data_IF_988794544788
#
_entry.id   IF_988794544788
#
_cell.length_a   1.000
_cell.length_b   1.000
_cell.length_c   1.000
_cell.angle_alpha   90.00
_cell.angle_beta   90.00
_cell.angle_gamma   90.00
#
_symmetry.space_group_name_H-M   'P 1'
#
loop_
_entity.id
_entity.type
_entity.pdbx_description
1 polymer ?
#
# COMPACT_ATOMS: atom_id res chain seq x y z
N UNK A 1 -13.54 -21.13 17.64
CA UNK A 1 -14.58 -20.59 17.36
C UNK A 1 -14.02 -19.27 15.97
N UNK A 2 -15.12 -19.87 15.33
CA UNK A 2 -15.58 -18.96 13.73
C UNK A 2 -16.63 -18.09 13.70
N UNK A 3 -17.32 -16.79 13.67
CA UNK A 3 -18.28 -16.17 13.42
C UNK A 3 -18.38 -15.42 11.90
N UNK A 4 -19.49 -15.05 11.27
CA UNK A 4 -19.70 -14.98 10.49
C UNK A 4 -20.31 -13.58 10.60
N UNK A 5 -19.92 -12.23 9.64
CA UNK A 5 -20.92 -11.30 10.51
C UNK A 5 -21.41 -10.10 8.94
N UNK A 6 -22.75 -9.77 9.23
CA UNK A 6 -23.20 -9.13 8.12
C UNK A 6 -23.86 -7.69 8.95
N UNK A 7 -23.49 -6.67 8.31
CA UNK A 7 -23.70 -5.41 8.86
C UNK A 7 -25.20 -5.04 8.24
N UNK A 8 -26.27 -4.53 8.58
CA UNK A 8 -27.49 -4.39 8.02
C UNK A 8 -27.79 -2.88 7.33
N UNK A 9 -26.55 -2.28 7.97
CA UNK A 9 -26.29 -0.76 6.92
C UNK A 9 -27.04 0.19 7.92
N UNK A 10 -27.40 -0.31 9.41
CA UNK A 10 -28.38 0.92 10.57
C UNK A 10 -28.20 0.18 11.70
N UNK A 11 -26.71 0.01 11.76
CA UNK A 11 -25.96 0.05 13.07
C UNK A 11 -26.30 -2.03 13.67
N UNK A 12 -27.17 -2.60 13.42
CA UNK A 12 -27.58 -3.83 13.99
C UNK A 12 -26.39 -4.90 12.28
N UNK A 13 -27.24 -5.81 12.57
CA UNK A 13 -26.94 -6.97 11.31
C UNK A 13 -27.16 -8.45 12.14
N UNK A 14 -26.21 -9.54 11.58
CA UNK A 14 -26.54 -10.43 11.65
C UNK A 14 -25.23 -11.72 11.93
N UNK A 15 -25.17 -12.21 13.10
CA UNK A 15 -23.79 -13.33 13.45
C UNK A 15 -24.37 -14.73 12.83
N UNK A 16 -23.15 -15.34 12.32
CA UNK A 16 -23.83 -16.91 12.51
C UNK A 16 -22.34 -17.68 13.28
N UNK A 17 -22.09 -18.35 13.68
CA UNK A 17 -21.15 -19.33 14.11
C UNK A 17 -20.92 -20.52 12.86
N UNK A 18 -19.92 -20.63 12.41
CA UNK A 18 -19.76 -21.32 11.67
C UNK A 18 -19.55 -22.93 11.88
N UNK A 19 -20.17 -23.83 11.71
CA UNK A 19 -20.25 -24.89 11.91
C UNK A 19 -21.90 -25.22 12.83
N UNK A 20 -22.10 -24.38 12.82
CA UNK A 20 -23.33 -24.19 13.99
C UNK A 20 -24.54 -23.99 13.03
N UNK A 21 -26.23 -24.06 13.48
CA UNK A 21 -27.00 -23.49 12.17
C UNK A 21 -27.90 -22.55 13.14
N UNK A 22 -26.52 -21.85 13.56
CA UNK A 22 -27.49 -21.04 14.69
C UNK A 22 -27.00 -19.58 14.23
N UNK A 23 -28.06 -18.58 13.65
CA UNK A 23 -27.81 -17.35 13.25
C UNK A 23 -28.54 -16.17 14.06
N UNK A 24 -28.32 -15.24 15.07
CA UNK A 24 -28.71 -14.09 15.43
C UNK A 24 -28.67 -13.00 15.14
N UNK A 25 -29.99 -12.42 15.23
CA UNK A 25 -29.97 -11.15 14.55
C UNK A 25 -29.52 -9.98 15.72
N UNK A 26 -28.96 -9.13 15.61
CA UNK A 26 -28.26 -7.79 16.94
C UNK A 26 -28.41 -6.62 16.44
N UNK A 27 -29.18 -5.80 16.95
CA UNK A 27 -29.57 -4.53 17.04
C UNK A 27 -28.41 -3.68 17.15
N UNK A 28 -27.59 -3.57 17.65
CA UNK A 28 -25.97 -3.31 18.36
C UNK A 28 -25.15 -4.09 18.12
N UNK A 29 -24.66 -3.57 16.08
CA UNK A 29 -23.13 -5.01 16.37
C UNK A 29 -22.14 -4.65 17.22
N UNK A 30 -21.93 -3.42 17.29
CA UNK A 30 -20.40 -2.99 17.98
C UNK A 30 -20.57 -3.89 19.05
N UNK A 31 -21.28 -3.40 20.25
CA UNK A 31 -21.46 -3.81 21.56
C UNK A 31 -21.77 -5.58 21.61
N UNK A 32 -22.31 -6.07 20.29
CA UNK A 32 -22.50 -7.84 20.38
C UNK A 32 -21.59 -8.15 19.85
N UNK A 33 -20.20 -7.83 19.15
CA UNK A 33 -18.81 -7.89 18.82
C UNK A 33 -18.39 -7.89 19.75
N UNK A 34 -17.97 -6.60 20.80
CA UNK A 34 -17.40 -6.16 21.60
C UNK A 34 -17.88 -7.05 22.62
N UNK A 35 -18.91 -7.52 23.10
CA UNK A 35 -19.13 -9.17 24.60
C UNK A 35 -18.43 -10.08 23.78
N UNK A 36 -18.87 -10.55 22.42
CA UNK A 36 -18.29 -11.78 22.23
C UNK A 36 -16.33 -11.80 21.90
N UNK A 37 -15.84 -10.74 21.76
CA UNK A 37 -14.22 -10.51 22.18
C UNK A 37 -14.10 -10.46 22.93
N UNK A 38 -14.60 -9.84 24.05
CA UNK A 38 -14.09 -9.59 25.98
C UNK A 38 -14.82 -11.09 26.83
N UNK A 39 -15.16 -12.35 25.87
CA UNK A 39 -16.21 -13.80 26.84
C UNK A 39 -14.90 -14.40 27.61
N UNK A 40 -15.03 -15.15 28.33
CA UNK A 40 -14.20 -16.29 28.36
C UNK A 40 -13.57 -17.02 27.44
N UNK A 41 -12.10 -16.91 27.43
CA UNK A 41 -11.96 -18.01 26.45
C UNK A 41 -10.94 -17.32 25.46
N UNK A 42 -10.60 -18.30 24.62
CA UNK A 42 -10.16 -17.68 23.36
C UNK A 42 -11.01 -16.82 21.86
N UNK A 43 -10.54 -15.30 21.94
CA UNK A 43 -11.84 -14.30 21.12
C UNK A 43 -11.90 -15.04 19.58
N UNK A 44 -12.71 -15.06 19.35
CA UNK A 44 -13.57 -15.93 17.85
C UNK A 44 -12.75 -15.17 16.96
N UNK A 45 -12.76 -15.48 15.87
CA UNK A 45 -12.10 -15.21 14.08
C UNK A 45 -13.29 -14.82 13.84
N UNK A 46 -13.23 -13.68 13.23
CA UNK A 46 -14.55 -13.06 12.57
C UNK A 46 -14.26 -13.40 10.98
N UNK A 47 -15.45 -13.41 10.71
CA UNK A 47 -15.67 -13.90 9.24
C UNK A 47 -16.36 -12.89 8.41
N UNK A 48 -16.02 -11.92 7.62
CA UNK A 48 -17.12 -10.89 6.27
C UNK A 48 -16.08 -10.86 4.86
N UNK A 49 -17.18 -9.97 4.29
CA UNK A 49 -16.96 -10.24 2.97
C UNK A 49 -15.28 -9.39 2.77
N UNK A 50 -15.73 -8.20 3.19
CA UNK A 50 -14.03 -7.06 3.38
C UNK A 50 -14.50 -6.60 4.42
N UNK A 51 -12.99 -6.65 5.13
CA UNK A 51 -12.71 -5.47 6.50
C UNK A 51 -13.65 -4.07 6.14
N UNK A 52 -12.96 -3.34 4.91
CA UNK A 52 -13.39 -1.81 4.67
C UNK A 52 -14.91 -1.91 4.88
N UNK A 53 -15.85 -2.86 4.77
CA UNK A 53 -16.97 -2.51 4.61
C UNK A 53 -17.62 -2.99 5.89
N UNK A 54 -16.81 -3.14 7.12
CA UNK A 54 -17.60 -3.25 8.41
C UNK A 54 -16.89 -2.74 9.34
N UNK A 55 -15.03 -3.13 9.07
CA UNK A 55 -14.31 -2.90 10.94
C UNK A 55 -13.83 -1.53 11.03
N UNK A 56 -13.58 -0.16 9.91
CA UNK A 56 -13.74 0.62 10.45
C UNK A 56 -15.12 1.19 10.97
N UNK A 57 -16.21 1.43 10.99
CA UNK A 57 -17.41 1.37 11.90
C UNK A 57 -16.97 0.54 13.27
N UNK A 58 -16.79 -0.39 13.35
CA UNK A 58 -16.49 -1.40 14.68
C UNK A 58 -15.25 -0.20 15.27
N UNK A 59 -14.22 0.37 14.85
CA UNK A 59 -13.06 0.36 14.86
C UNK A 59 -13.86 2.18 15.56
N UNK A 60 -14.54 3.11 14.92
CA UNK A 60 -15.08 4.10 15.35
C UNK A 60 -16.07 4.25 17.05
N UNK A 61 -16.52 2.73 17.11
CA UNK A 61 -17.52 2.25 17.99
C UNK A 61 -16.30 2.01 19.33
N UNK A 62 -15.11 2.00 19.04
CA UNK A 62 -14.20 1.60 20.32
C UNK A 62 -13.89 0.16 20.26
N UNK A 63 -14.69 -0.70 19.31
CA UNK A 63 -14.08 -2.05 19.35
C UNK A 63 -13.17 -2.41 18.83
N UNK A 64 -12.38 -3.30 18.85
CA UNK A 64 -11.17 -3.81 18.02
C UNK A 64 -11.34 -5.22 18.46
N UNK A 65 -10.85 -6.29 17.01
CA UNK A 65 -11.08 -7.38 17.14
C UNK A 65 -9.74 -7.62 17.04
N UNK A 66 -9.35 -9.42 17.47
CA UNK A 66 -8.40 -9.35 17.14
C UNK A 66 -7.72 -10.33 16.19
N UNK A 67 -8.49 -11.20 15.81
CA UNK A 67 -8.23 -11.86 14.60
C UNK A 67 -9.41 -11.98 14.03
N UNK A 68 -9.74 -11.77 12.30
CA UNK A 68 -10.60 -12.33 10.99
C UNK A 68 -10.16 -13.24 10.20
N UNK A 69 -11.06 -13.55 8.76
CA UNK A 69 -10.83 -14.02 7.83
C UNK A 69 -11.39 -13.02 6.93
N UNK A 70 -10.98 -12.21 6.10
CA UNK A 70 -11.23 -11.19 4.89
C UNK A 70 -11.62 -11.96 4.06
N UNK A 71 -12.74 -12.36 3.29
CA UNK A 71 -13.04 -13.10 2.18
C UNK A 71 -12.50 -12.80 0.98
N UNK A 72 -12.62 -11.21 0.50
CA UNK A 72 -11.70 -11.05 -0.24
C UNK A 72 -10.48 -10.69 -0.36
N UNK A 73 -9.47 -10.73 0.52
CA UNK A 73 -8.30 -10.77 0.56
C UNK A 73 -7.75 -12.10 0.61
N UNK A 74 -8.66 -12.78 1.49
CA UNK A 74 -7.93 -14.78 0.65
C UNK A 74 -8.49 -14.83 -0.65
N UNK A 75 -9.39 -14.67 -1.32
CA UNK A 75 -9.38 -14.76 -2.46
C UNK A 75 -8.49 -14.68 -3.46
N UNK A 76 -8.12 -13.02 -3.46
CA UNK A 76 -7.07 -12.72 -4.14
C UNK A 76 -5.85 -13.22 -3.85
N UNK A 77 -5.66 -13.96 -2.75
CA UNK A 77 -4.69 -14.64 -2.40
C UNK A 77 -4.52 -16.12 -3.62
N UNK A 78 -5.70 -16.55 -3.31
CA UNK A 78 -6.03 -18.08 -3.90
C UNK A 78 -5.93 -17.85 -5.65
N UNK A 79 -6.80 -17.06 -6.51
CA UNK A 79 -6.53 -16.30 -7.74
C UNK A 79 -4.90 -15.94 -7.79
N UNK A 80 -4.07 -15.32 -7.40
CA UNK A 80 -3.16 -15.04 -7.52
C UNK A 80 -2.29 -16.50 -7.17
N UNK A 81 -2.21 -17.54 -6.28
CA UNK A 81 -1.59 -18.42 -6.43
C UNK A 81 -1.99 -19.35 -7.55
N UNK A 82 -3.31 -19.41 -8.33
CA UNK A 82 -3.99 -19.73 -9.38
C UNK A 82 -3.22 -19.13 -10.57
N UNK A 83 -2.85 -17.92 -10.80
CA UNK A 83 -2.23 -17.42 -11.83
C UNK A 83 -3.01 -16.46 -12.34
N UNK A 84 -4.14 -15.80 -11.30
CA UNK A 84 -5.60 -15.79 -12.02
C UNK A 84 -5.98 -13.94 -11.46
N UNK A 85 -4.65 -13.39 -11.08
CA UNK A 85 -4.43 -12.26 -10.68
C UNK A 85 -5.62 -11.09 -10.88
N UNK A 86 -6.32 -11.07 -12.23
CA UNK A 86 -6.94 -9.97 -12.73
C UNK A 86 -8.53 -10.10 -12.41
N UNK A 87 -9.12 -11.54 -11.85
CA UNK A 87 -10.01 -11.85 -11.91
C UNK A 87 -10.73 -11.03 -10.73
N UNK A 88 -12.34 -10.76 -10.76
CA UNK A 88 -12.98 -9.99 -9.53
C UNK A 88 -12.64 -11.08 -8.30
N UNK A 89 -12.56 -10.22 -7.23
CA UNK A 89 -12.38 -11.14 -5.74
C UNK A 89 -13.29 -10.91 -4.74
N UNK A 90 -14.51 -9.71 -5.36
CA UNK A 90 -15.45 -9.39 -4.27
C UNK A 90 -16.49 -11.12 -4.08
N UNK A 91 -17.06 -10.67 -2.63
CA UNK A 91 -17.91 -11.96 -2.11
C UNK A 91 -18.36 -12.54 -3.03
N UNK A 92 -19.45 -11.27 -4.14
CA UNK A 92 -20.46 -12.43 -5.23
C UNK A 92 -19.49 -12.75 -6.36
N UNK A 93 -18.46 -12.20 -6.38
CA UNK A 93 -17.44 -12.38 -7.47
C UNK A 93 -16.79 -14.01 -7.22
N UNK A 94 -17.08 -14.69 -5.90
CA UNK A 94 -16.70 -15.90 -5.46
C UNK A 94 -17.95 -16.72 -5.52
N UNK A 95 -18.91 -16.14 -4.69
CA UNK A 95 -20.23 -16.84 -5.04
C UNK A 95 -20.66 -17.25 -6.05
N UNK A 96 -20.37 -16.42 -6.77
CA UNK A 96 -20.86 -17.10 -8.63
C UNK A 96 -19.63 -18.14 -8.99
N UNK A 97 -18.40 -17.93 -9.33
CA UNK A 97 -17.85 -18.82 -9.14
C UNK A 97 -17.95 -20.29 -8.95
N UNK A 98 -18.43 -20.33 -7.59
CA UNK A 98 -18.67 -21.92 -6.66
C UNK A 98 -20.15 -22.00 -7.26
N UNK A 99 -20.96 -21.05 -7.86
CA UNK A 99 -22.42 -21.87 -8.53
C UNK A 99 -22.58 -21.76 -9.93
N UNK A 100 -21.48 -21.91 -10.55
CA UNK A 100 -21.48 -21.78 -12.22
C UNK A 100 -22.27 -20.76 -12.81
N UNK A 101 -21.55 -19.26 -12.28
CA UNK A 101 -23.00 -18.41 -12.56
C UNK A 101 -21.74 -17.10 -13.24
N UNK A 102 -22.12 -15.86 -14.14
CA UNK A 102 -21.27 -15.24 -14.36
C UNK A 102 -20.53 -14.52 -13.35
N UNK A 103 -19.61 -14.51 -13.58
CA UNK A 103 -18.81 -13.62 -12.38
C UNK A 103 -18.96 -12.15 -12.55
N UNK A 104 -19.47 -11.52 -11.22
CA UNK A 104 -19.74 -9.75 -11.54
C UNK A 104 -18.07 -9.33 -11.58
N UNK A 105 -18.01 -7.71 -11.71
CA UNK A 105 -17.13 -7.40 -11.33
C UNK A 105 -16.69 -6.35 -10.00
N UNK A 106 -15.70 -6.50 -9.52
CA UNK A 106 -15.38 -5.73 -8.14
C UNK A 106 -16.49 -4.39 -7.97
N UNK A 107 -16.79 -4.35 -6.93
CA UNK A 107 -16.98 -2.54 -6.98
C UNK A 107 -16.44 -1.83 -6.65
N UNK A 108 -16.10 -0.28 -7.82
CA UNK A 108 -15.86 0.41 -7.79
C UNK A 108 -15.67 1.36 -6.88
N UNK A 109 -14.34 1.52 -5.68
CA UNK A 109 -14.36 1.91 -4.39
C UNK A 109 -14.09 3.46 -5.28
N UNK A 110 -14.57 4.22 -4.21
CA UNK A 110 -14.39 5.70 -4.90
C UNK A 110 -13.24 6.31 -4.12
N UNK A 111 -12.28 6.64 -4.30
CA UNK A 111 -10.59 7.60 -3.79
C UNK A 111 -11.67 8.80 -2.88
N UNK A 112 -11.71 8.76 -1.52
CA UNK A 112 -11.78 9.86 -0.58
C UNK A 112 -12.93 9.88 0.08
N UNK A 113 -13.57 8.37 0.26
CA UNK A 113 -14.01 7.73 1.40
C UNK A 113 -13.43 7.39 2.25
N UNK A 114 -12.66 8.47 3.25
CA UNK A 114 -11.59 7.80 4.17
C UNK A 114 -12.89 8.59 5.69
N UNK A 115 -12.27 8.46 6.82
CA UNK A 115 -12.75 8.25 8.09
C UNK A 115 -13.56 9.56 8.40
N UNK A 116 -13.61 10.70 7.31
CA UNK A 116 -14.75 11.78 7.23
C UNK A 116 -15.44 11.54 5.91
N UNK A 117 -15.67 10.62 5.07
CA UNK A 117 -16.73 10.82 4.28
C UNK A 117 -18.29 10.44 4.97
N UNK A 118 -18.98 11.36 4.59
CA UNK A 118 -20.02 11.68 4.53
C UNK A 118 -21.31 10.11 4.42
N UNK A 119 -21.75 9.67 5.42
CA UNK A 119 -22.25 8.15 4.96
C UNK A 119 -23.05 8.31 3.96
N UNK A 120 -23.20 7.09 2.85
CA UNK A 120 -23.73 7.53 2.01
C UNK A 120 -25.08 7.75 2.29
N UNK A 121 -26.16 8.33 1.75
CA UNK A 121 -27.93 8.36 2.49
C UNK A 121 -28.42 7.20 1.76
N UNK A 122 -27.34 6.16 0.76
CA UNK A 122 -28.49 4.86 0.61
C UNK A 122 -27.10 3.86 0.63
N UNK A 123 -26.54 2.74 1.88
CA UNK A 123 -25.47 2.20 1.69
C UNK A 123 -25.81 1.21 0.19
N UNK A 124 -24.78 1.49 -0.63
CA UNK A 124 -24.94 0.41 -1.79
C UNK A 124 -24.54 -0.70 -1.12
N UNK A 125 -25.10 -1.54 -1.94
CA UNK A 125 -24.83 -3.11 -1.15
C UNK A 125 -23.45 -3.21 -2.09
N UNK A 126 -22.55 -3.16 -1.97
CA UNK A 126 -21.23 -3.82 -2.43
C UNK A 126 -20.79 -5.08 -3.07
N UNK A 127 -21.91 -6.12 -1.81
CA UNK A 127 -21.25 -7.12 -2.47
C UNK A 127 -21.70 -7.90 -3.99
N UNK A 128 -21.93 -7.48 -4.51
CA UNK A 128 -22.21 -7.67 -5.99
C UNK A 128 -23.10 -9.22 -6.13
N UNK A 129 -23.53 -9.59 -5.09
CA UNK A 129 -24.18 -10.56 -4.90
C UNK A 129 -25.62 -10.72 -5.77
N UNK A 130 -26.44 -11.62 -6.26
CA UNK A 130 -27.63 -11.58 -6.86
C UNK A 130 -28.94 -11.08 -5.67
N UNK A 131 -29.51 -9.99 -6.50
CA UNK A 131 -31.32 -10.18 -5.44
C UNK A 131 -31.43 -11.20 -4.77
N UNK A 132 -31.91 -10.90 -3.49
CA UNK A 132 -32.43 -12.14 -3.18
C UNK A 132 -31.78 -13.23 -2.32
N UNK A 133 -30.14 -13.22 -2.85
CA UNK A 133 -29.29 -14.02 -1.95
C UNK A 133 -29.35 -13.76 -0.46
N UNK A 134 -29.31 -14.62 0.31
CA UNK A 134 -28.84 -14.63 2.05
C UNK A 134 -27.24 -14.59 1.46
N UNK A 135 -27.05 -12.93 2.17
CA UNK A 135 -25.58 -13.06 2.53
C UNK A 135 -24.75 -13.39 3.53
N UNK A 136 -25.15 -13.91 4.10
CA UNK A 136 -24.50 -14.70 5.17
C UNK A 136 -24.32 -16.05 5.06
N UNK A 137 -25.17 -16.57 4.14
CA UNK A 137 -24.99 -18.01 3.93
C UNK A 137 -24.53 -17.93 2.65
N UNK A 138 -24.28 -16.84 1.82
CA UNK A 138 -23.08 -16.88 0.84
C UNK A 138 -21.68 -16.59 1.49
N UNK A 139 -21.37 -15.58 2.20
CA UNK A 139 -20.75 -16.01 3.67
C UNK A 139 -19.59 -17.18 3.77
N UNK A 140 -20.78 -17.78 4.37
CA UNK A 140 -20.31 -19.14 5.08
C UNK A 140 -19.72 -20.22 3.79
N UNK A 141 -20.81 -20.33 2.60
CA UNK A 141 -20.47 -21.09 1.62
C UNK A 141 -18.42 -20.64 0.98
N UNK A 142 -18.99 -19.58 1.18
CA UNK A 142 -17.35 -19.11 0.32
C UNK A 142 -16.11 -19.20 1.08
N UNK A 143 -16.42 -19.12 2.55
CA UNK A 143 -15.41 -18.98 3.65
C UNK A 143 -15.09 -20.59 3.54
N UNK A 144 -15.74 -21.70 3.85
CA UNK A 144 -16.25 -22.66 3.42
C UNK A 144 -15.28 -23.31 2.44
N UNK A 145 -15.44 -23.30 1.27
CA UNK A 145 -14.20 -23.45 0.24
C UNK A 145 -13.24 -22.71 0.60
N UNK A 146 -12.71 -21.46 0.27
CA UNK A 146 -11.49 -21.00 0.64
C UNK A 146 -10.66 -21.61 1.61
N UNK A 147 -11.49 -21.84 2.60
CA UNK A 147 -10.68 -23.37 4.15
C UNK A 147 -10.08 -24.51 3.17
N UNK A 148 -11.23 -24.82 2.48
CA UNK A 148 -10.88 -26.62 1.62
C UNK A 148 -9.99 -26.01 0.78
N UNK A 149 -9.71 -25.41 -0.10
CA UNK A 149 -8.75 -25.14 -1.01
C UNK A 149 -7.76 -24.89 -0.46
N UNK A 150 -7.45 -23.77 0.54
CA UNK A 150 -5.94 -24.07 1.53
C UNK A 150 -5.70 -24.81 2.34
N UNK A 151 -6.71 -25.78 2.39
CA UNK A 151 -5.99 -27.47 3.26
C UNK A 151 -5.64 -28.30 2.25
N UNK A 152 -6.42 -27.96 0.99
CA UNK A 152 -6.09 -29.01 0.26
C UNK A 152 -4.62 -28.81 -0.65
N UNK A 153 -3.99 -27.76 -0.91
CA UNK A 153 -2.91 -26.79 -1.11
C UNK A 153 -1.71 -27.96 -0.77
N UNK A 154 -0.27 -28.55 -1.04
CA UNK A 154 0.64 -28.97 -0.83
C UNK A 154 1.60 -28.04 -0.54
N UNK A 155 1.70 -27.33 0.21
CA UNK A 155 2.28 -25.89 0.47
C UNK A 155 2.71 -25.80 2.02
N UNK A 156 2.46 -27.04 2.55
CA UNK A 156 2.65 -26.98 4.21
C UNK A 156 2.08 -25.97 5.25
N UNK A 157 1.14 -25.26 4.37
CA UNK A 157 0.20 -23.91 5.09
C UNK A 157 0.80 -22.56 5.01
N UNK A 158 1.48 -22.49 3.98
CA UNK A 158 2.15 -21.55 3.88
C UNK A 158 0.88 -19.91 3.16
N UNK A 159 0.14 -20.78 2.49
CA UNK A 159 -0.64 -19.80 2.15
C UNK A 159 -1.89 -19.72 2.84
N UNK A 160 -1.96 -20.62 3.96
CA UNK A 160 -3.05 -20.20 5.10
C UNK A 160 -2.14 -19.33 5.85
N UNK A 161 -1.09 -19.28 6.49
CA UNK A 161 -0.43 -18.16 7.05
C UNK A 161 -0.61 -16.90 6.33
N UNK A 162 -0.35 -16.75 4.82
CA UNK A 162 -0.22 -15.56 4.16
C UNK A 162 -2.28 -15.10 4.13
N UNK A 163 -2.76 -15.81 4.24
CA UNK A 163 -4.23 -15.40 4.22
C UNK A 163 -4.69 -14.96 5.60
N UNK A 164 -4.21 -15.44 6.57
CA UNK A 164 -4.07 -15.02 7.98
C UNK A 164 -3.70 -13.46 8.27
N UNK A 165 -2.16 -13.38 8.08
CA UNK A 165 -1.77 -12.35 7.78
C UNK A 165 -2.06 -11.33 6.91
N UNK A 166 -2.35 -11.28 5.65
CA UNK A 166 -3.15 -10.60 5.11
C UNK A 166 -4.58 -9.93 6.06
N UNK A 167 -5.55 -11.17 6.05
CA UNK A 167 -6.40 -10.58 6.90
C UNK A 167 -6.28 -9.92 8.46
N UNK A 168 -5.23 -9.88 9.25
CA UNK A 168 -4.60 -9.17 10.19
C UNK A 168 -4.13 -7.96 9.62
N UNK A 169 -4.02 -7.83 8.80
CA UNK A 169 -3.33 -6.67 8.00
C UNK A 169 -4.34 -5.39 7.45
N UNK A 170 -5.74 -6.07 6.85
CA UNK A 170 -6.99 -5.39 7.01
C UNK A 170 -7.17 -4.53 8.23
N UNK A 171 -7.18 -5.09 9.68
CA UNK A 171 -7.25 -4.94 10.88
C UNK A 171 -6.15 -3.84 11.13
N UNK A 172 -4.87 -3.94 10.73
CA UNK A 172 -4.00 -2.64 11.27
C UNK A 172 -3.96 -1.41 10.47
N UNK A 173 -4.95 -2.21 8.86
CA UNK A 173 -4.93 -0.65 8.14
C UNK A 173 -6.10 -0.20 8.76
N UNK A 174 -6.95 -0.37 9.42
CA UNK A 174 -8.63 0.26 9.60
C UNK A 174 -8.38 0.62 11.03
N UNK A 175 -7.10 0.26 11.54
CA UNK A 175 -6.76 1.25 13.11
C UNK A 175 -5.93 2.06 12.47
N UNK A 176 -5.11 2.21 12.11
CA UNK A 176 -3.99 2.88 11.75
C UNK A 176 -4.48 3.95 11.19
N UNK A 177 -5.45 4.06 10.34
CA UNK A 177 -6.38 4.69 9.65
C UNK A 177 -7.10 5.59 10.20
N UNK A 178 -7.88 4.53 11.47
CA UNK A 178 -8.77 5.55 12.44
C UNK A 178 -7.97 6.45 13.09
N UNK A 179 -6.40 5.73 13.96
CA UNK A 179 -6.14 6.20 15.05
C UNK A 179 -5.28 7.39 14.41
N UNK A 180 -4.55 7.47 13.26
CA UNK A 180 -4.25 8.59 12.18
C UNK A 180 -2.61 8.89 12.69
N UNK A 181 -1.59 8.97 11.86
CA UNK A 181 -0.85 9.84 12.30
C UNK A 181 -0.49 11.33 12.70
N UNK A 182 0.30 11.93 13.81
CA UNK A 182 -0.23 13.21 14.65
C UNK A 182 1.07 13.92 13.92
N UNK A 183 0.26 15.21 13.16
CA UNK A 183 0.56 16.27 12.81
C UNK A 183 0.15 17.48 13.15
N UNK A 184 1.21 18.31 12.66
CA UNK A 184 1.50 20.02 13.37
C UNK A 184 0.83 20.57 12.16
N UNK A 185 -0.32 20.85 12.31
CA UNK A 185 -1.04 21.59 10.43
C UNK A 185 -0.21 22.81 10.46
N UNK A 186 -0.08 23.42 11.57
CA UNK A 186 0.88 24.76 11.40
C UNK A 186 2.17 24.65 11.18
N UNK A 187 2.86 23.94 11.38
CA UNK A 187 4.50 23.66 11.11
C UNK A 187 4.38 23.43 9.47
N UNK A 188 3.10 22.23 9.02
CA UNK A 188 2.84 21.89 7.98
C UNK A 188 2.92 22.93 6.55
N UNK A 189 1.80 23.80 7.07
CA UNK A 189 1.25 25.23 6.38
C UNK A 189 2.86 25.81 6.62
N UNK A 190 3.59 26.24 7.43
CA UNK A 190 4.90 27.33 7.50
C UNK A 190 5.73 26.60 6.19
N UNK A 191 6.41 25.35 6.29
CA UNK A 191 6.85 24.52 5.24
C UNK A 191 6.89 24.03 3.66
N UNK A 192 4.97 24.13 3.68
CA UNK A 192 4.59 24.78 2.32
C UNK A 192 5.07 25.71 1.74
N UNK A 193 4.53 27.18 2.46
CA UNK A 193 4.98 28.58 2.61
C UNK A 193 6.85 28.48 1.79
N UNK A 194 7.66 28.00 2.92
CA UNK A 194 8.69 28.06 2.35
C UNK A 194 9.01 27.53 0.84
N UNK A 195 8.35 26.59 0.81
CA UNK A 195 8.59 25.66 -0.33
C UNK A 195 8.27 25.59 -1.89
N UNK A 196 7.34 26.30 -1.38
CA UNK A 196 5.98 26.78 -2.82
C UNK A 196 5.43 28.95 -2.90
N UNK A 197 5.85 29.11 -2.05
CA UNK A 197 5.26 29.90 -1.44
C UNK A 197 4.11 30.63 -0.77
N UNK A 198 3.50 32.21 -0.80
CA UNK A 198 2.26 31.98 -0.32
C UNK A 198 1.15 31.05 -0.36
N UNK A 199 -0.09 30.32 0.40
CA UNK A 199 -0.80 29.69 0.03
C UNK A 199 -1.77 30.64 -1.44
N UNK A 200 -1.86 30.03 -2.68
CA UNK A 200 -2.52 31.02 -3.95
C UNK A 200 -4.41 30.55 -3.30
N UNK A 201 -4.45 31.53 -4.23
CA UNK A 201 -6.44 31.41 -4.15
C UNK A 201 -6.40 30.34 -4.85
N UNK A 202 -7.45 29.82 -4.89
CA UNK A 202 -7.87 28.70 -5.40
C UNK A 202 -7.62 28.40 -7.00
N UNK A 203 -7.23 27.38 -7.58
CA UNK A 203 -7.80 27.20 -8.88
C UNK A 203 -6.27 27.87 -9.11
N UNK A 204 -5.17 28.57 -8.71
CA UNK A 204 -4.18 29.29 -8.89
C UNK A 204 -2.81 28.49 -8.18
N UNK A 205 -1.38 28.35 -9.83
CA UNK A 205 -0.58 28.14 -9.27
C UNK A 205 0.48 28.58 -8.24
N UNK A 206 0.74 27.52 -7.24
CA UNK A 206 1.87 28.33 -6.26
C UNK A 206 2.88 29.12 -6.62
N UNK A 207 3.11 30.07 -6.09
CA UNK A 207 4.26 31.25 -7.26
C UNK A 207 5.68 30.81 -7.03
N UNK A 208 6.32 29.88 -6.38
CA UNK A 208 6.95 29.43 -6.97
C UNK A 208 7.18 28.46 -7.88
N UNK A 209 5.98 27.65 -8.14
CA UNK A 209 5.84 26.51 -9.49
C UNK A 209 5.95 27.60 -10.71
N UNK A 210 5.00 28.79 -10.59
CA UNK A 210 4.57 29.60 -11.54
C UNK A 210 6.03 30.41 -12.23
N UNK A 211 6.41 30.89 -11.28
CA UNK A 211 7.83 31.16 -11.78
C UNK A 211 8.79 29.79 -12.44
N UNK A 212 9.06 29.17 -11.77
CA UNK A 212 9.65 27.78 -12.61
C UNK A 212 8.79 27.30 -14.01
N UNK A 213 7.81 27.45 -14.24
CA UNK A 213 7.09 27.63 -15.42
C UNK A 213 7.41 28.46 -16.37
N UNK A 214 7.72 29.39 -16.03
CA UNK A 214 8.00 30.68 -16.74
C UNK A 214 9.84 30.36 -17.24
N UNK A 215 10.51 29.99 -16.39
CA UNK A 215 12.04 30.05 -16.86
C UNK A 215 12.22 28.66 -17.40
N UNK A 216 10.91 27.52 -17.26
CA UNK A 216 11.13 26.40 -18.40
C UNK A 216 10.82 26.65 -19.76
N UNK A 217 9.54 27.90 -19.81
CA UNK A 217 9.16 28.52 -21.13
C UNK A 217 10.40 29.43 -21.83
N UNK A 218 10.86 30.34 -21.00
CA UNK A 218 12.39 30.80 -21.51
C UNK A 218 13.36 30.32 -21.54
N UNK A 219 14.04 29.19 -21.07
CA UNK A 219 14.56 28.27 -21.42
C UNK A 219 14.22 27.58 -22.78
N UNK A 220 12.98 26.86 -22.87
CA UNK A 220 12.84 26.32 -24.39
C UNK A 220 12.32 27.07 -25.01
N UNK A 221 12.70 28.34 -24.87
CA UNK A 221 11.95 29.31 -26.30
C UNK A 221 10.54 29.21 -26.30
N UNK A 222 9.48 29.25 -25.79
CA UNK A 222 8.22 28.61 -25.95
C UNK A 222 7.27 28.57 -25.21
N UNK A 223 6.75 28.80 -24.69
CA UNK A 223 4.94 28.87 -23.86
C UNK A 223 4.54 27.43 -23.99
N UNK A 224 4.99 26.25 -22.36
CA UNK A 224 4.28 25.38 -21.92
C UNK A 224 3.51 25.47 -21.32
N UNK A 225 3.00 24.21 -20.70
CA UNK A 225 2.29 23.40 -19.26
C UNK A 225 3.15 22.65 -18.92
N UNK A 226 4.46 22.63 -18.08
CA UNK A 226 5.18 21.56 -17.32
C UNK A 226 4.43 20.65 -16.78
N UNK A 227 3.04 20.92 -16.59
CA UNK A 227 2.07 19.19 -15.80
C UNK A 227 1.49 18.24 -16.91
N UNK A 228 2.26 19.05 -18.41
CA UNK A 228 1.98 18.21 -19.79
C UNK A 228 3.12 17.46 -19.80
N UNK A 229 2.53 16.25 -20.31
CA UNK A 229 4.16 15.20 -20.21
C UNK A 229 4.18 15.48 -22.09
N UNK A 230 3.51 15.63 -22.74
CA UNK A 230 3.45 15.81 -23.96
C UNK A 230 3.80 17.06 -24.45
N UNK A 231 3.41 17.88 -23.92
CA UNK A 231 4.19 19.49 -24.46
C UNK A 231 5.58 19.60 -24.34
N UNK A 232 5.64 18.85 -22.75
CA UNK A 232 7.62 18.84 -22.75
C UNK A 232 8.14 18.57 -23.37
N UNK A 233 8.09 16.90 -23.85
CA UNK A 233 8.60 16.04 -25.00
C UNK A 233 8.38 16.93 -26.41
N UNK A 234 7.61 17.13 -26.38
CA UNK A 234 7.55 17.90 -27.89
C UNK A 234 8.50 19.47 -28.02
N UNK A 235 8.28 20.19 -26.60
CA UNK A 235 9.02 21.33 -26.25
C UNK A 235 10.90 20.65 -26.72
N UNK A 236 11.20 19.78 -25.83
CA UNK A 236 12.55 19.35 -25.73
C UNK A 236 12.90 18.85 -26.96
N UNK A 237 11.95 17.97 -27.72
CA UNK A 237 12.72 17.81 -29.35
C UNK A 237 13.00 18.77 -30.45
N UNK A 238 11.66 20.01 -30.08
CA UNK A 238 12.04 21.24 -30.84
C UNK A 238 13.70 21.55 -30.46
N UNK A 239 13.87 21.85 -28.89
CA UNK A 239 14.85 22.20 -28.77
C UNK A 239 16.60 21.34 -28.90
N UNK A 240 15.97 20.60 -29.88
CA UNK A 240 16.95 19.56 -30.21
C UNK A 240 17.56 18.01 -29.52
N UNK A 241 16.87 18.08 -28.11
CA UNK A 241 16.82 17.01 -27.05
C UNK A 241 15.73 16.34 -27.31
N UNK A 242 15.61 15.07 -28.25
CA UNK A 242 14.48 14.41 -28.41
C UNK A 242 14.07 13.05 -27.24
N UNK A 243 13.19 13.19 -26.47
CA UNK A 243 13.26 12.51 -25.30
C UNK A 243 11.95 11.18 -25.53
N UNK A 244 12.18 9.99 -24.89
CA UNK A 244 10.54 9.25 -25.10
C UNK A 244 10.12 9.49 -24.21
N UNK A 245 10.32 10.08 -22.93
CA UNK A 245 9.22 10.45 -21.75
C UNK A 245 9.54 11.71 -20.57
N UNK A 246 9.01 12.32 -20.06
CA UNK A 246 9.16 13.18 -19.13
C UNK A 246 9.65 12.54 -17.44
N UNK A 247 10.36 10.94 -17.41
CA UNK A 247 10.66 10.59 -16.30
C UNK A 247 11.98 10.85 -15.15
N UNK A 248 12.27 11.12 -14.66
CA UNK A 248 13.22 11.75 -14.21
C UNK A 248 14.53 11.23 -14.63
N UNK A 249 14.43 10.42 -14.78
CA UNK A 249 15.65 9.36 -15.18
C UNK A 249 16.12 9.81 -16.76
N UNK A 250 15.19 9.80 -17.12
CA UNK A 250 15.18 10.46 -19.03
C UNK A 250 15.71 12.03 -18.90
N UNK A 251 15.31 12.76 -17.76
CA UNK A 251 15.31 14.19 -17.48
C UNK A 251 16.74 14.86 -17.53
N UNK A 252 16.98 13.59 -16.56
CA UNK A 252 18.53 13.98 -15.77
C UNK A 252 19.97 13.61 -17.35
N UNK A 253 19.38 12.63 -18.21
CA UNK A 253 20.71 12.63 -19.35
C UNK A 253 20.49 13.44 -20.10
N UNK A 254 19.80 14.96 -20.17
CA UNK A 254 19.12 15.94 -20.90
C UNK A 254 20.07 16.82 -20.78
N UNK A 255 21.20 17.03 -21.30
CA UNK A 255 21.91 18.26 -21.72
C UNK A 255 21.13 19.20 -21.90
N UNK A 256 20.52 20.31 -21.06
CA UNK A 256 19.80 21.29 -21.78
C UNK A 256 19.17 22.30 -20.71
N UNK A 257 19.61 23.29 -20.21
CA UNK A 257 19.07 24.38 -18.95
C UNK A 257 17.88 24.05 -18.78
N UNK A 258 16.71 23.78 -19.64
CA UNK A 258 15.27 23.05 -18.75
C UNK A 258 15.63 22.18 -17.79
N UNK A 259 16.03 21.17 -18.49
CA UNK A 259 16.35 19.84 -17.36
C UNK A 259 16.10 19.84 -16.24
N UNK A 260 17.04 20.79 -15.61
CA UNK A 260 17.47 20.87 -13.93
C UNK A 260 16.37 21.67 -13.41
N UNK A 261 15.76 22.59 -14.31
CA UNK A 261 14.23 23.34 -13.79
C UNK A 261 12.92 22.10 -14.16
N UNK A 262 13.02 21.46 -14.90
CA UNK A 262 11.37 20.62 -15.44
C UNK A 262 11.69 19.82 -13.87
N UNK A 263 12.93 19.11 -13.42
CA UNK A 263 13.15 18.07 -12.59
C UNK A 263 12.08 18.68 -11.60
N UNK A 264 12.81 20.22 -10.82
CA UNK A 264 12.51 20.56 -9.93
C UNK A 264 10.52 20.74 -9.99
N UNK A 265 10.42 21.59 -11.04
CA UNK A 265 9.05 21.95 -10.83
C UNK A 265 8.33 20.20 -11.15
N UNK A 266 8.79 19.32 -11.44
CA UNK A 266 7.89 18.16 -10.89
C UNK A 266 7.86 17.65 -9.49
N UNK A 267 9.02 17.67 -9.25
CA UNK A 267 9.35 17.54 -7.71
C UNK A 267 8.25 18.24 -6.82
N UNK A 268 8.28 19.36 -7.37
CA UNK A 268 7.10 20.38 -6.13
C UNK A 268 5.84 20.20 -6.55
N UNK A 269 5.51 20.24 -7.72
CA UNK A 269 4.27 19.53 -8.53
C UNK A 269 4.03 18.93 -7.96
N UNK A 270 4.41 17.70 -8.02
CA UNK A 270 4.12 16.49 -7.15
C UNK A 270 3.80 16.28 -5.36
N UNK A 271 4.76 17.11 -4.38
CA UNK A 271 4.73 17.21 -3.55
C UNK A 271 3.45 18.21 -3.35
N UNK A 272 3.49 19.28 -3.87
CA UNK A 272 2.15 20.25 -4.23
C UNK A 272 0.64 19.60 -4.00
N UNK A 273 0.90 18.59 -5.00
CA UNK A 273 -0.36 17.77 -5.77
C UNK A 273 -0.96 16.15 -4.24
N UNK A 274 0.00 15.91 -3.99
CA UNK A 274 0.06 14.79 -2.96
C UNK A 274 0.16 15.42 -1.56
N UNK A 275 0.33 16.38 -0.85
CA UNK A 275 0.51 16.96 0.15
C UNK A 275 0.49 18.68 0.39
N UNK A 276 -0.19 19.17 -0.31
CA UNK A 276 -0.32 20.68 0.28
C UNK A 276 -1.36 20.95 0.54
N UNK A 277 -1.63 22.07 0.87
CA UNK A 277 -3.16 22.87 1.48
C UNK A 277 -3.91 22.21 1.27
N UNK A 278 -4.92 21.55 0.07
CA UNK A 278 -6.14 20.72 -0.65
C UNK A 278 -5.99 19.70 0.26
N UNK A 279 -4.73 19.09 -0.22
CA UNK A 279 -4.49 17.47 0.57
C UNK A 279 -4.76 17.58 2.42
N UNK A 280 -3.60 18.32 2.53
CA UNK A 280 -4.02 18.52 4.19
C UNK A 280 -4.93 19.04 4.75
N UNK A 281 -6.06 19.36 3.85
CA UNK A 281 -7.55 19.90 4.52
C UNK A 281 -8.70 19.04 4.35
N UNK A 282 -7.93 17.68 3.38
CA UNK A 282 -9.27 16.49 3.46
C UNK A 282 -8.75 15.49 3.82
N UNK A 283 -7.00 15.65 4.48
CA UNK A 283 -6.81 13.81 4.96
C UNK A 283 -6.06 14.41 6.92
N UNK A 284 -5.69 15.37 7.10
CA UNK A 284 -5.92 15.76 8.14
C UNK A 284 -7.36 16.25 9.34
N UNK A 285 -7.78 15.48 10.41
CA UNK A 285 -8.86 16.42 11.43
C UNK A 285 -7.68 17.23 12.36
N UNK A 286 -8.12 18.52 12.69
CA UNK A 286 -7.95 19.38 13.40
C UNK A 286 -8.38 19.16 14.68
N UNK A 287 -7.60 19.55 16.14
CA UNK A 287 -7.86 19.92 17.02
C UNK A 287 -7.08 21.02 18.10
N UNK A 288 -7.98 22.05 19.21
CA UNK A 288 -6.87 22.92 19.80
C UNK A 288 -5.91 21.99 20.56
N UNK A 289 -5.02 22.12 20.56
CA UNK A 289 -3.67 21.78 22.06
C UNK A 289 -4.09 22.74 23.23
N UNK A 290 -3.63 21.93 24.03
CA UNK A 290 -3.52 22.36 25.90
C UNK A 290 -2.95 24.48 25.74
N UNK A 291 -1.60 23.89 24.69
CA UNK A 291 -1.55 25.14 24.73
C UNK A 291 -1.77 26.01 23.78
N UNK A 292 -3.43 25.91 23.26
CA UNK A 292 -3.23 26.73 21.73
C UNK A 292 -2.71 27.05 20.49
N UNK A 293 -1.78 25.70 20.39
CA UNK A 293 -1.55 25.13 19.32
C UNK A 293 -2.46 24.11 18.62
N UNK A 294 -2.13 24.37 17.22
CA UNK A 294 -3.38 23.27 16.02
C UNK A 294 -1.81 22.30 16.24
N UNK A 295 -2.98 20.81 16.87
CA UNK A 295 -2.55 19.52 16.64
C UNK A 295 -3.95 18.94 15.79
N UNK A 296 -2.88 17.83 15.04
CA UNK A 296 -3.97 17.61 14.05
C UNK A 296 -3.54 15.66 13.31
N UNK A 297 -4.42 15.07 13.30
CA UNK A 297 -4.11 13.79 13.22
C UNK A 297 -4.37 13.55 11.16
N UNK A 298 -3.51 13.10 11.01
CA UNK A 298 -3.34 12.56 9.23
C UNK A 298 -4.00 10.76 9.27
N UNK A 299 -4.87 11.04 8.49
CA UNK A 299 -5.65 9.60 8.28
C UNK A 299 -5.54 9.20 6.81
N UNK A 300 -4.68 8.82 6.69
CA UNK A 300 -4.27 8.51 5.29
C UNK A 300 -5.56 6.73 4.78
N UNK A 301 -5.83 6.92 3.66
CA UNK A 301 -6.59 5.51 2.98
C UNK A 301 -5.48 4.30 3.06
N UNK A 302 -5.10 3.43 3.46
CA UNK A 302 -4.04 2.23 3.10
C UNK A 302 -5.22 0.78 2.76
N UNK A 303 -4.15 0.26 1.72
CA UNK A 303 -4.92 -0.84 0.60
C UNK A 303 -3.72 -1.50 1.20
N UNK A 304 -4.14 -2.84 1.49
CA UNK A 304 -3.90 -4.17 1.86
C UNK A 304 -3.91 -4.82 0.62
N UNK A 305 -2.22 -5.61 0.19
CA UNK A 305 -2.14 -5.89 -0.97
C UNK A 305 -2.10 -5.06 -2.18
N UNK A 306 -2.11 -3.59 -2.03
CA UNK A 306 -2.43 -3.08 -3.40
C UNK A 306 -1.73 -3.08 -4.44
N UNK A 307 -0.33 -3.52 -4.72
CA UNK A 307 0.14 -4.03 -5.55
C UNK A 307 0.63 -5.45 -5.83
N UNK A 308 0.82 -5.66 -7.13
CA UNK A 308 1.25 -7.18 -6.91
C UNK A 308 1.99 -7.88 -6.63
N UNK A 309 3.04 -7.24 -6.35
CA UNK A 309 4.13 -7.81 -5.06
C UNK A 309 3.67 -8.11 -3.20
N UNK A 310 2.69 -8.15 -3.46
CA UNK A 310 2.06 -8.06 -1.73
C UNK A 310 2.26 -6.75 -0.99
N UNK A 311 3.22 -5.89 -1.28
CA UNK A 311 3.20 -4.52 -0.88
C UNK A 311 1.87 -3.69 -0.90
N UNK A 312 1.89 -2.90 0.65
CA UNK A 312 0.62 -1.98 1.30
C UNK A 312 0.73 -1.12 -0.15
N UNK A 313 -0.60 0.13 -0.17
CA UNK A 313 -0.59 1.02 -0.79
C UNK A 313 -1.25 2.33 -0.41
N UNK A 314 -1.38 3.40 -0.96
CA UNK A 314 -3.03 4.48 -0.04
C UNK A 314 -3.23 4.96 -1.43
N UNK A 315 -4.70 5.16 -1.12
CA UNK A 315 -5.40 5.70 -2.48
C UNK A 315 -5.53 6.92 -2.13
N UNK A 316 -5.05 7.76 -0.79
CA UNK A 316 -5.02 8.95 -0.75
C UNK A 316 -3.53 9.26 0.01
N UNK A 317 -3.62 10.81 0.25
CA UNK A 317 -2.73 11.32 0.91
C UNK A 317 -1.17 11.00 1.36
N UNK A 318 -0.73 10.19 0.13
CA UNK A 318 0.31 9.49 0.59
C UNK A 318 0.95 8.85 1.60
N UNK A 319 0.37 8.73 2.44
CA UNK A 319 0.75 8.19 3.90
C UNK A 319 2.06 6.81 4.26
N UNK A 320 2.28 6.62 2.99
CA UNK A 320 3.27 5.72 2.91
C UNK A 320 4.45 5.80 2.82
N UNK A 321 4.54 7.16 2.02
CA UNK A 321 5.57 8.28 1.55
C UNK A 321 5.53 10.10 1.89
N UNK A 322 5.64 10.55 3.40
CA UNK A 322 5.71 11.64 3.73
C UNK A 322 7.03 12.19 2.94
N UNK A 323 7.01 12.80 1.98
CA UNK A 323 8.22 13.85 1.69
C UNK A 323 9.32 14.32 2.67
N UNK A 324 10.72 14.09 2.57
CA UNK A 324 11.71 14.82 3.85
C UNK A 324 11.58 15.91 4.32
N UNK A 325 11.06 16.64 3.30
CA UNK A 325 10.94 18.38 3.42
C UNK A 325 9.22 18.35 4.48
N UNK A 326 8.35 17.68 4.32
CA UNK A 326 7.33 17.84 5.84
C UNK A 326 7.54 16.77 6.70
N UNK A 327 8.06 16.03 6.75
CA UNK A 327 8.76 15.25 7.74
C UNK A 327 8.82 15.97 9.69
N UNK A 328 9.34 17.56 9.24
CA UNK A 328 9.31 18.08 10.33
C UNK A 328 7.82 18.58 11.10
N UNK A 329 6.77 18.52 9.76
CA UNK A 329 5.31 18.32 10.59
C UNK A 329 5.11 17.34 11.26
N UNK A 330 5.47 15.84 11.30
CA UNK A 330 4.72 14.71 12.05
C UNK A 330 5.94 14.71 13.28
N UNK A 331 4.80 15.34 14.24
CA UNK A 331 5.12 15.19 16.19
C UNK A 331 4.69 15.05 16.72
N UNK A 332 4.49 14.10 17.76
CA UNK A 332 3.96 13.52 18.79
C UNK A 332 3.24 14.66 19.88
N UNK A 333 2.02 14.41 20.12
CA UNK A 333 1.19 15.34 20.85
C UNK A 333 1.83 15.65 22.18
N UNK A 334 1.70 16.88 23.30
CA UNK A 334 2.32 17.08 24.50
C UNK A 334 1.81 15.59 25.25
N UNK A 335 3.10 15.61 26.16
CA UNK A 335 2.89 14.09 26.57
C UNK A 335 3.45 12.90 26.40
N UNK A 336 3.64 12.76 24.75
CA UNK A 336 3.60 11.94 23.73
C UNK A 336 5.51 11.52 23.21
N UNK A 337 5.22 10.38 22.77
CA UNK A 337 6.97 9.90 22.06
C UNK A 337 6.41 9.64 20.68
N UNK A 338 7.43 9.71 19.48
CA UNK A 338 7.09 8.90 19.03
C UNK A 338 8.79 8.10 18.97
N UNK A 339 7.86 6.49 18.23
CA UNK A 339 8.81 5.55 18.43
C UNK A 339 9.31 4.82 17.18
N UNK A 340 10.59 5.36 16.31
CA UNK A 340 10.73 4.78 15.15
C UNK A 340 11.26 3.57 15.23
N UNK A 341 11.32 2.39 14.55
CA UNK A 341 11.91 1.32 14.75
C UNK A 341 11.75 1.06 12.94
N UNK A 342 13.05 0.59 12.73
CA UNK A 342 13.42 0.18 11.00
C UNK A 342 14.08 -1.42 11.12
N UNK A 343 13.47 -2.38 10.08
CA UNK A 343 14.20 -3.57 10.02
C UNK A 343 15.20 -3.41 9.50
N UNK A 344 17.00 -3.44 9.84
CA UNK A 344 17.80 -3.17 9.23
C UNK A 344 17.90 -4.34 8.10
N UNK A 345 18.19 -3.73 6.70
CA UNK A 345 18.63 -5.20 5.49
C UNK A 345 17.67 -5.95 5.63
N UNK A 346 16.37 -5.46 5.67
CA UNK A 346 14.86 -6.95 5.90
C UNK A 346 15.10 -7.81 4.63
N UNK A 347 15.37 -7.17 3.18
CA UNK A 347 15.48 -7.56 1.74
C UNK A 347 16.29 -8.61 1.72
N UNK A 348 17.46 -8.43 2.01
CA UNK A 348 18.69 -9.39 1.44
C UNK A 348 18.59 -10.50 2.90
N UNK A 349 18.17 -9.62 4.16
CA UNK A 349 17.78 -11.21 4.71
C UNK A 349 16.96 -12.10 4.66
N UNK A 350 15.81 -11.07 3.93
CA UNK A 350 14.59 -12.36 3.70
C UNK A 350 15.73 -13.10 2.74
N UNK A 351 16.32 -12.65 1.26
CA UNK A 351 16.45 -13.49 0.18
C UNK A 351 17.85 -14.26 0.66
N UNK A 352 18.63 -14.11 1.73
CA UNK A 352 19.52 -15.34 1.79
C UNK A 352 18.90 -16.33 2.92
N UNK A 353 17.54 -16.10 3.26
CA UNK A 353 16.32 -17.22 3.82
C UNK A 353 15.71 -18.13 3.11
N UNK A 354 15.32 -17.13 2.23
CA UNK A 354 14.46 -18.24 0.58
C UNK A 354 16.11 -18.48 -0.05
N UNK A 355 16.72 -18.47 -0.34
CA UNK A 355 17.21 -18.80 -1.24
C UNK A 355 18.02 -19.79 -0.62
N UNK A 356 18.43 -19.94 -0.02
CA UNK A 356 19.34 -20.63 1.30
C UNK A 356 21.10 -20.32 0.85
N UNK A 357 21.26 -19.35 0.36
CA UNK A 357 22.52 -19.09 0.57
C UNK A 357 23.34 -18.55 1.31
N UNK A 358 24.37 -19.72 1.60
CA UNK A 358 25.49 -19.97 3.15
C UNK A 358 25.61 -18.59 3.21
N UNK A 359 26.70 -17.92 2.19
CA UNK A 359 27.41 -16.95 2.10
C UNK A 359 26.80 -15.52 2.28
N UNK A 360 25.67 -15.47 1.96
CA UNK A 360 24.68 -14.11 2.14
C UNK A 360 23.87 -14.34 3.62
N UNK A 361 23.86 -15.74 4.01
CA UNK A 361 22.73 -15.80 5.41
C UNK A 361 24.30 -15.67 6.27
N UNK A 362 25.66 -15.66 6.41
CA UNK A 362 26.45 -15.54 6.94
C UNK A 362 26.71 -13.74 6.81
N UNK A 363 26.78 -13.17 5.45
CA UNK A 363 26.92 -11.81 5.84
C UNK A 363 25.84 -11.20 6.68
N UNK A 364 23.99 -11.44 6.20
CA UNK A 364 23.13 -11.39 7.04
C UNK A 364 23.09 -11.11 8.37
N UNK A 365 23.95 -12.37 8.98
CA UNK A 365 24.25 -12.54 10.49
C UNK A 365 24.70 -11.29 11.33
N UNK A 366 25.37 -10.57 10.68
CA UNK A 366 26.42 -9.50 10.92
C UNK A 366 25.35 -8.16 10.78
N UNK A 367 25.46 -7.12 12.22
CA UNK A 367 24.83 -5.99 12.29
C UNK A 367 24.58 -5.46 11.53
N UNK A 368 25.52 -4.88 10.17
CA UNK A 368 25.67 -4.16 8.96
C UNK A 368 26.51 -5.51 7.37
N UNK A 369 25.46 -6.09 6.93
CA UNK A 369 25.62 -6.60 5.73
C UNK A 369 26.49 -5.89 4.62
N UNK A 370 25.84 -4.09 4.42
CA UNK A 370 26.07 -3.77 3.28
C UNK A 370 27.92 -3.20 3.81
N UNK A 371 28.35 -3.40 5.16
CA UNK A 371 29.43 -3.14 5.43
C UNK A 371 30.75 -4.13 5.51
N UNK A 372 29.65 -4.92 5.48
CA UNK A 372 30.86 -6.73 5.09
C UNK A 372 30.84 -6.96 3.24
N UNK A 373 30.08 -6.54 2.36
CA UNK A 373 30.03 -6.69 1.41
C UNK A 373 30.54 -5.40 0.84
N UNK A 374 31.21 -4.30 1.10
CA UNK A 374 31.78 -3.17 1.08
C UNK A 374 33.27 -3.72 0.73
N UNK A 375 34.13 -4.40 1.30
CA UNK A 375 35.21 -4.70 1.11
C UNK A 375 35.22 -5.44 -0.06
N UNK A 376 34.32 -6.13 -0.69
CA UNK A 376 34.47 -6.52 -2.57
C UNK A 376 34.12 -5.60 -3.62
N UNK A 377 33.90 -4.32 -3.03
CA UNK A 377 33.54 -2.92 -3.76
C UNK A 377 34.22 -2.02 -3.72
N UNK A 378 35.40 -2.07 -3.50
CA UNK A 378 36.15 -1.09 -3.08
C UNK A 378 36.29 -0.07 -1.79
N UNK A 379 35.38 -0.50 -0.42
CA UNK A 379 35.49 -0.05 0.80
C UNK A 379 34.36 0.62 1.03
N UNK A 380 33.23 0.74 -0.01
CA UNK A 380 32.50 1.92 0.21
C UNK A 380 30.80 1.13 0.12
N UNK A 381 30.96 1.11 1.53
CA UNK A 381 29.11 0.94 1.69
C UNK A 381 28.03 1.16 1.03
N UNK A 382 28.06 1.94 0.49
CA UNK A 382 26.69 3.17 -0.59
C UNK A 382 27.30 2.27 -2.23
N UNK A 383 27.87 2.11 -2.04
CA UNK A 383 27.99 1.32 -3.16
C UNK A 383 27.71 -0.32 -3.07
N UNK A 384 28.51 -1.03 -2.08
CA UNK A 384 27.98 -2.54 -1.50
C UNK A 384 25.96 -1.94 -1.50
N UNK A 385 25.52 -1.43 -0.94
CA UNK A 385 24.26 -0.91 -0.92
C UNK A 385 23.41 -0.79 -2.29
N UNK A 386 23.94 -0.28 -3.58
CA UNK A 386 23.53 0.37 -4.75
C UNK A 386 23.72 -1.16 -5.63
N UNK A 387 24.45 -2.14 -5.56
CA UNK A 387 25.15 -3.56 -5.83
C UNK A 387 23.86 -4.40 -5.44
N UNK A 388 24.02 -4.62 -3.78
CA UNK A 388 22.73 -5.54 -3.31
C UNK A 388 21.35 -5.38 -4.16
N UNK A 389 20.69 -4.06 -3.96
CA UNK A 389 19.76 -3.66 -4.37
C UNK A 389 19.50 -3.75 -5.85
N UNK A 390 20.38 -3.21 -6.65
CA UNK A 390 20.44 -3.82 -7.85
C UNK A 390 20.24 -5.19 -8.58
N UNK A 391 21.35 -5.84 -7.97
CA UNK A 391 21.03 -7.75 -8.00
C UNK A 391 19.44 -8.28 -7.76
N UNK A 392 18.93 -7.74 -6.38
CA UNK A 392 17.64 -8.05 -5.93
C UNK A 392 16.65 -7.49 -7.26
N UNK A 393 16.33 -6.12 -7.69
CA UNK A 393 15.89 -5.58 -8.27
C UNK A 393 15.66 -5.48 -10.29
N UNK A 394 16.74 -6.56 -10.39
CA UNK A 394 17.34 -6.85 -11.78
C UNK A 394 17.73 -5.61 -12.67
N UNK A 395 18.40 -4.59 -12.10
CA UNK A 395 19.12 -3.60 -12.77
C UNK A 395 20.44 -4.19 -13.63
N UNK A 396 20.37 -4.05 -14.37
CA UNK A 396 21.55 -4.68 -15.56
C UNK A 396 22.40 -3.62 -16.17
N UNK A 397 21.93 -2.63 -16.21
CA UNK A 397 22.67 -1.25 -16.78
C UNK A 397 23.59 -0.36 -15.89
N UNK A 398 24.20 0.29 -16.45
CA UNK A 398 25.40 1.95 -15.54
C UNK A 398 26.12 0.97 -15.02
N UNK A 399 26.82 1.65 -13.35
CA UNK A 399 27.39 1.36 -12.96
C UNK A 399 27.10 -0.34 -11.66
N UNK A 400 25.93 -0.64 -12.15
CA UNK A 400 25.18 -1.87 -11.25
C UNK A 400 26.31 -2.81 -11.69
N UNK A 401 26.49 -2.86 -13.11
CA UNK A 401 26.88 -3.68 -14.00
C UNK A 401 28.10 -4.56 -13.24
N UNK A 402 29.19 -4.13 -13.22
CA UNK A 402 30.46 -4.88 -12.00
C UNK A 402 29.89 -4.96 -11.17
N UNK A 403 28.80 -4.30 -9.80
CA UNK A 403 28.79 -4.60 -8.87
C UNK A 403 27.37 -5.89 -9.14
N UNK A 404 26.93 -6.06 -9.78
CA UNK A 404 25.98 -7.61 -10.04
C UNK A 404 26.90 -8.70 -10.58
N UNK A 405 27.67 -8.62 -10.98
CA UNK A 405 29.01 -9.84 -11.29
C UNK A 405 29.58 -9.92 -10.17
N UNK A 406 29.83 -9.18 -8.84
CA UNK A 406 30.82 -9.15 -8.26
C UNK A 406 29.50 -10.34 -6.93
N UNK A 407 28.29 -9.52 -6.78
CA UNK A 407 27.19 -10.32 -6.21
C UNK A 407 27.06 -11.82 -6.51
N UNK A 408 27.00 -11.97 -8.08
CA UNK A 408 26.86 -13.41 -8.60
C UNK A 408 28.05 -14.37 -7.93
N UNK A 409 29.15 -13.94 -8.05
CA UNK A 409 30.42 -14.78 -7.31
C UNK A 409 30.34 -14.57 -6.15
N UNK A 410 30.19 -13.45 -5.16
CA UNK A 410 29.63 -14.08 -3.70
C UNK A 410 28.23 -14.69 -3.28
N UNK A 411 27.31 -14.40 -4.00
CA UNK A 411 26.04 -15.09 -3.69
C UNK A 411 25.51 -15.98 -4.53
N UNK A 412 25.76 -16.77 -5.43
CA UNK A 412 25.56 -17.75 -6.60
C UNK A 412 24.06 -17.70 -6.34
N UNK A 413 23.83 -18.67 -5.34
CA UNK A 413 22.10 -19.01 -5.17
C UNK A 413 21.14 -18.18 -4.95
N UNK A 414 21.21 -16.93 -3.80
CA UNK A 414 20.78 -15.67 -4.12
C UNK A 414 20.33 -15.34 -5.49
N UNK A 415 21.17 -14.83 -6.35
CA UNK A 415 21.18 -14.51 -7.56
C UNK A 415 20.26 -15.51 -8.07
N UNK A 416 21.02 -17.13 -8.45
CA UNK A 416 19.71 -17.62 -9.35
C UNK A 416 18.64 -17.45 -8.64
N UNK A 417 18.33 -17.60 -7.86
CA UNK A 417 16.70 -17.51 -7.39
C UNK A 417 16.19 -16.38 -7.38
N UNK A 418 17.20 -14.87 -7.86
CA UNK A 418 16.23 -14.13 -8.52
C UNK A 418 15.99 -13.77 -9.90
N UNK A 419 16.93 -14.42 -10.61
CA UNK A 419 17.23 -14.75 -11.99
C UNK A 419 16.18 -16.00 -12.22
N UNK A 420 15.77 -16.38 -11.48
CA UNK A 420 14.71 -17.82 -11.82
C UNK A 420 13.56 -16.82 -11.61
N UNK A 421 13.19 -16.75 -11.16
CA UNK A 421 11.92 -15.70 -10.97
C UNK A 421 11.83 -14.70 -12.33
N UNK A 422 12.94 -13.63 -12.53
CA UNK A 422 12.60 -13.27 -13.73
C UNK A 422 12.22 -13.85 -14.85
N UNK A 423 13.23 -15.46 -15.32
CA UNK A 423 13.37 -15.68 -16.53
C UNK A 423 11.62 -16.54 -16.34
N UNK A 424 10.93 -16.99 -15.54
CA UNK A 424 9.72 -17.43 -15.31
C UNK A 424 8.95 -16.59 -15.55
N UNK A 425 9.38 -15.35 -15.48
CA UNK A 425 7.72 -14.08 -15.67
C UNK A 425 7.98 -13.75 -17.03
N UNK A 426 9.63 -13.50 -17.31
CA UNK A 426 9.63 -13.24 -19.31
C UNK A 426 9.21 -14.84 -19.44
N UNK A 427 9.28 -16.12 -19.59
CA UNK A 427 8.44 -16.99 -20.14
C UNK A 427 7.21 -17.38 -19.59
N UNK A 428 6.79 -16.17 -19.15
CA UNK A 428 4.80 -16.01 -19.14
C UNK A 428 4.39 -17.25 -17.93
N UNK A 429 5.20 -17.62 -17.21
CA UNK A 429 4.92 -18.33 -15.84
C UNK A 429 4.78 -17.91 -14.61
N UNK A 430 3.87 -18.66 -14.20
CA UNK A 430 3.42 -17.27 -12.59
C UNK A 430 4.59 -17.63 -11.89
N UNK A 431 5.09 -16.81 -11.38
CA UNK A 431 6.01 -16.31 -10.07
C UNK A 431 5.32 -16.58 -8.44
N UNK A 432 5.90 -17.48 -7.46
CA UNK A 432 5.11 -17.48 -6.62
C UNK A 432 6.10 -16.93 -5.80
N UNK A 433 5.65 -16.15 -4.25
CA UNK A 433 6.34 -16.57 -2.85
C UNK A 433 6.44 -17.21 -2.27
N UNK A 434 7.71 -17.30 -1.33
CA UNK A 434 8.26 -18.30 -0.44
C UNK A 434 6.31 -19.10 0.47
N UNK A 435 6.10 -18.11 0.63
CA UNK A 435 4.46 -18.39 1.24
C UNK A 435 3.60 -19.13 0.18
N UNK A 436 3.68 -19.14 -0.92
CA UNK A 436 2.71 -19.33 -2.33
C UNK A 436 1.64 -18.43 -2.62
N UNK A 437 2.11 -17.00 -2.26
CA UNK A 437 1.16 -16.00 -2.95
C UNK A 437 1.70 -15.80 -4.57
N UNK A 438 0.82 -15.73 -5.05
CA UNK A 438 1.44 -15.36 -6.85
C UNK A 438 1.72 -13.51 -7.08
N UNK A 439 2.67 -14.05 -7.72
CA UNK A 439 3.05 -12.51 -8.26
C UNK A 439 3.08 -12.51 -10.32
N UNK A 440 2.35 -11.72 -10.67
CA UNK A 440 2.02 -11.53 -11.93
C UNK A 440 2.87 -10.63 -12.55
#
# INVERSE_FOLDING_TARGET
MRIAVVADGEGGGWLQELGIARTERVHDLASAVHARENAAGPPPRWVWAEWEDLYPDLVRAGVRVRRSHDTALTEALLLGHEGRHEEPRSLGAAWARLNGRPVPDDPVRRTGEGAHAQPALFGADRSTLPPGTDRLAALAVVHDDQVRRLESLNDSGGLRLLAAVESAGGLAAAEMSHDGLPLRPDVHDRLLTELLGPRPVAGQRPAVLADLAARIGDALEQELNPDSPSQVVRALARAGHPVPSTRSWVLREVDHPAAPLLLRYKELARLHSANGWAPREQWVSERPGPGGERLGRFHPDYVVAGVVSGRWATRGGGGLQVPKALRGAVRADPGWALVRADAGQLEPRVLAAVSGDLALAEAAAEEDLYARLAVHVGGDRDRAKIGMLAAMYGQTTGDAAPLLATMRRLYPRALEHVDGAARAGEEGRAVRSWLGGGGG
#
